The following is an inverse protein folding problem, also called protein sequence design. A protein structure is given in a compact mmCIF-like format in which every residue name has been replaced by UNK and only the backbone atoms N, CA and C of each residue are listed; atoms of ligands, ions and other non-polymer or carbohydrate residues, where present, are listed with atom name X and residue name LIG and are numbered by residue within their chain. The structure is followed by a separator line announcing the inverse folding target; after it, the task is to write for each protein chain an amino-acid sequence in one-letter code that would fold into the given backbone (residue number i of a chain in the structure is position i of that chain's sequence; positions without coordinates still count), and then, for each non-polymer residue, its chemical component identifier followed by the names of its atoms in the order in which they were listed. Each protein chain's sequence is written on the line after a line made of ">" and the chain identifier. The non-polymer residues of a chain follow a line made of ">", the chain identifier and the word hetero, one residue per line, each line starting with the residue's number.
data_IF_785914267998
#
_entry.id   IF_785914267998
#
_cell.length_a   1.000
_cell.length_b   1.000
_cell.length_c   1.000
_cell.angle_alpha   90.00
_cell.angle_beta   90.00
_cell.angle_gamma   90.00
#
_symmetry.space_group_name_H-M   'P 1'
#
loop_
_entity.id
_entity.type
_entity.pdbx_description
1 polymer ?
#
# COMPACT_ATOMS: atom_id res chain seq x y z
N UNK A 1 13.03 -24.71 -5.78
CA UNK A 1 13.87 -23.80 -5.06
C UNK A 1 13.61 -23.47 -3.64
N UNK A 2 13.83 -24.71 -2.65
CA UNK A 2 13.07 -24.36 -1.83
C UNK A 2 13.71 -23.46 -0.24
N UNK A 3 13.23 -22.45 -0.41
CA UNK A 3 13.66 -21.39 0.63
C UNK A 3 13.64 -21.73 2.15
N UNK A 4 13.69 -22.76 3.21
CA UNK A 4 14.05 -22.79 4.40
C UNK A 4 14.59 -21.32 5.01
N UNK A 5 13.73 -20.62 5.90
CA UNK A 5 14.50 -20.53 7.30
C UNK A 5 13.32 -19.83 8.14
N UNK A 6 12.78 -20.32 8.82
CA UNK A 6 11.95 -19.67 10.09
C UNK A 6 12.64 -19.28 11.05
N UNK A 7 14.53 -19.06 10.94
CA UNK A 7 15.36 -18.74 11.76
C UNK A 7 16.42 -17.93 11.10
N UNK A 8 16.35 -17.34 10.19
CA UNK A 8 17.23 -16.70 9.48
C UNK A 8 17.78 -15.21 10.03
N UNK A 9 18.83 -15.05 10.51
CA UNK A 9 19.95 -14.11 11.17
C UNK A 9 20.92 -13.40 9.66
N UNK A 10 20.18 -13.00 8.80
CA UNK A 10 21.07 -12.03 7.79
C UNK A 10 20.75 -10.70 8.30
N UNK A 11 21.20 -10.70 9.52
CA UNK A 11 21.77 -9.14 10.21
C UNK A 11 22.63 -8.84 8.43
N UNK A 12 21.94 -7.61 8.11
CA UNK A 12 22.95 -7.08 6.63
C UNK A 12 21.85 -6.89 5.39
N UNK A 13 21.05 -7.72 5.63
CA UNK A 13 20.44 -8.34 4.02
C UNK A 13 20.18 -7.28 3.38
N UNK A 14 20.01 -6.05 4.15
CA UNK A 14 20.04 -4.73 2.74
C UNK A 14 20.83 -4.43 2.22
N UNK A 15 22.34 -4.75 2.52
CA UNK A 15 23.40 -4.39 2.15
C UNK A 15 23.98 -5.07 0.85
N UNK A 16 23.69 -6.17 1.50
CA UNK A 16 23.99 -7.56 0.55
C UNK A 16 23.24 -6.85 -0.60
N UNK A 17 21.62 -7.06 -0.77
CA UNK A 17 20.74 -6.70 -2.15
C UNK A 17 20.94 -5.59 -2.47
N UNK A 18 21.58 -4.42 -1.69
CA UNK A 18 21.85 -3.55 -2.72
C UNK A 18 23.15 -3.55 -3.23
N UNK A 19 23.97 -3.86 -3.26
CA UNK A 19 25.41 -4.29 -3.75
C UNK A 19 25.01 -5.39 -5.17
N UNK A 20 23.96 -6.94 -4.68
CA UNK A 20 23.35 -7.22 -6.03
C UNK A 20 22.61 -6.39 -6.78
N UNK A 21 22.08 -5.93 -6.38
CA UNK A 21 21.30 -4.73 -7.65
C UNK A 21 22.10 -4.16 -8.13
N UNK A 22 23.06 -3.23 -7.20
CA UNK A 22 24.04 -2.34 -8.66
C UNK A 22 24.94 -3.21 -9.33
N UNK A 23 25.31 -5.29 -9.07
CA UNK A 23 25.96 -5.70 -10.08
C UNK A 23 25.18 -6.18 -10.89
N UNK A 24 23.92 -6.44 -10.98
CA UNK A 24 23.43 -7.35 -11.86
C UNK A 24 22.33 -6.69 -12.56
N UNK A 25 21.26 -5.96 -12.00
CA UNK A 25 20.10 -4.94 -12.06
C UNK A 25 20.22 -3.81 -12.85
N UNK A 26 20.93 -3.42 -12.23
CA UNK A 26 21.42 -1.47 -12.20
C UNK A 26 21.33 -1.24 -14.12
N UNK A 27 22.42 -1.67 -14.64
CA UNK A 27 22.70 -1.49 -15.86
C UNK A 27 21.16 -2.34 -16.65
N UNK A 28 20.57 -2.95 -16.33
CA UNK A 28 19.53 -3.23 -16.87
C UNK A 28 18.41 -2.61 -16.88
N UNK A 29 17.87 -2.14 -15.37
CA UNK A 29 16.91 -0.96 -15.32
C UNK A 29 16.89 0.22 -16.11
N UNK A 30 18.60 0.78 -16.30
CA UNK A 30 18.74 2.12 -17.11
C UNK A 30 18.24 1.69 -18.80
N UNK A 31 18.61 0.48 -19.31
CA UNK A 31 18.12 -0.03 -20.67
C UNK A 31 17.15 -0.19 -20.92
N UNK A 32 16.12 -0.45 -19.87
CA UNK A 32 14.70 -0.89 -20.11
C UNK A 32 13.80 -0.08 -19.35
N UNK A 33 12.09 0.31 -19.75
CA UNK A 33 11.26 1.28 -19.47
C UNK A 33 10.40 0.34 -18.61
N UNK A 34 10.87 -0.36 -17.42
CA UNK A 34 10.60 -1.46 -16.69
C UNK A 34 9.95 -0.54 -14.94
N UNK A 35 10.22 0.80 -15.09
CA UNK A 35 9.76 1.82 -13.53
C UNK A 35 8.58 2.48 -13.62
N UNK A 36 8.22 2.11 -13.15
CA UNK A 36 6.42 2.92 -12.95
C UNK A 36 7.38 4.98 -12.76
N UNK A 37 6.59 5.57 -13.44
CA UNK A 37 6.83 6.95 -12.93
C UNK A 37 5.32 7.22 -12.48
N UNK A 38 4.86 6.87 -11.50
CA UNK A 38 3.41 7.04 -10.75
C UNK A 38 3.36 8.55 -10.16
N UNK A 39 2.05 8.81 -10.57
CA UNK A 39 2.33 10.13 -10.10
C UNK A 39 1.12 9.79 -8.81
N UNK A 40 1.10 10.95 -7.19
CA UNK A 40 -0.02 10.65 -6.59
C UNK A 40 -0.92 10.72 -6.50
N UNK A 41 -1.59 9.84 -6.26
CA UNK A 41 -3.22 9.87 -6.48
C UNK A 41 -4.27 10.83 -5.92
N UNK A 42 -3.84 11.95 -5.11
CA UNK A 42 -4.05 12.73 -4.62
C UNK A 42 -3.69 14.01 -4.96
N UNK A 43 -2.50 14.57 -5.48
CA UNK A 43 -1.93 15.59 -5.64
C UNK A 43 -1.91 15.79 -7.06
N UNK A 44 -1.53 14.73 -7.62
CA UNK A 44 -1.25 14.38 -9.41
C UNK A 44 0.11 14.67 -9.46
N UNK A 45 1.24 14.92 -8.05
CA UNK A 45 2.66 15.41 -8.85
C UNK A 45 3.48 13.98 -8.14
N UNK A 46 4.60 13.72 -8.98
CA UNK A 46 5.60 12.53 -8.93
C UNK A 46 6.88 13.47 -7.91
N UNK A 47 6.26 13.93 -6.62
CA UNK A 47 7.39 14.59 -6.31
C UNK A 47 7.84 13.81 -5.10
N UNK A 48 9.40 14.26 -4.42
CA UNK A 48 10.09 13.65 -3.59
C UNK A 48 8.94 13.18 -2.46
N UNK A 49 8.92 12.87 -1.90
CA UNK A 49 8.52 12.18 -0.09
C UNK A 49 8.09 10.87 -0.09
N UNK A 50 7.49 10.87 1.62
CA UNK A 50 7.24 9.36 2.37
C UNK A 50 5.71 8.91 1.36
N UNK A 51 6.02 7.98 0.38
CA UNK A 51 5.16 7.35 -0.17
C UNK A 51 4.29 5.86 0.24
N UNK A 52 2.78 5.98 0.10
CA UNK A 52 2.59 4.35 0.51
C UNK A 52 1.68 3.84 -0.65
N UNK A 53 1.37 2.46 -1.01
CA UNK A 53 0.71 2.09 -1.54
C UNK A 53 -1.15 1.46 -1.10
N UNK A 54 -1.84 1.80 -1.59
CA UNK A 54 -3.46 1.43 -1.46
C UNK A 54 -3.19 -0.14 -1.59
N UNK A 55 -3.45 -1.12 -0.18
CA UNK A 55 -3.57 -2.18 -0.40
C UNK A 55 -5.06 -2.64 -1.32
N UNK A 56 -5.84 -1.91 -1.44
CA UNK A 56 -7.22 -2.16 -2.23
C UNK A 56 -7.47 -1.73 -3.92
N UNK A 57 -6.35 -0.93 -4.39
CA UNK A 57 -6.04 -0.74 -5.32
C UNK A 57 -5.06 -0.60 -6.18
N UNK A 58 -3.69 -0.81 -5.36
CA UNK A 58 -2.51 -0.52 -5.69
C UNK A 58 -1.82 0.87 -6.29
N UNK A 59 -2.54 1.63 -5.98
CA UNK A 59 -2.08 2.74 -6.80
C UNK A 59 -1.24 3.86 -5.42
N UNK A 60 -0.41 4.40 -5.77
CA UNK A 60 0.44 5.12 -4.90
C UNK A 60 0.11 6.65 -4.49
N UNK A 61 0.23 7.11 -3.53
CA UNK A 61 -0.04 8.11 -2.40
C UNK A 61 1.00 8.99 -1.93
N UNK A 62 1.37 9.80 -1.93
CA UNK A 62 2.82 10.72 -0.86
C UNK A 62 1.56 10.77 0.93
N UNK A 63 2.55 9.97 2.00
CA UNK A 63 1.76 10.18 3.20
C UNK A 63 1.23 11.26 3.42
N UNK A 64 2.31 12.11 3.40
CA UNK A 64 1.67 13.62 3.86
C UNK A 64 0.44 14.27 2.75
N UNK A 65 0.12 13.59 2.18
CA UNK A 65 -1.56 14.59 0.79
C UNK A 65 -2.58 13.80 1.73
N UNK A 66 -2.86 13.01 2.79
CA UNK A 66 -3.63 12.36 3.15
C UNK A 66 -3.75 13.27 4.50
N UNK A 67 -5.17 13.50 4.46
CA UNK A 67 -5.07 14.89 5.99
C UNK A 67 -6.45 14.45 7.22
N UNK A 68 -6.62 12.92 6.43
CA UNK A 68 -7.50 11.79 7.60
C UNK A 68 -6.92 11.76 9.00
N UNK A 69 -8.04 12.05 9.79
CA UNK A 69 -7.30 11.70 10.84
C UNK A 69 -7.21 10.30 11.61
N UNK A 70 -6.59 9.80 12.67
CA UNK A 70 -6.91 8.56 12.94
C UNK A 70 -5.70 7.58 11.97
N UNK A 71 -4.58 8.15 10.99
CA UNK A 71 -3.95 7.17 10.30
C UNK A 71 -2.96 7.23 11.28
N UNK A 72 -2.01 6.00 11.44
CA UNK A 72 -0.75 5.69 12.22
C UNK A 72 0.51 7.00 11.87
N UNK A 73 1.76 6.94 12.22
CA UNK A 73 3.10 7.18 11.94
C UNK A 73 3.68 6.84 10.93
N UNK A 74 4.33 7.41 9.70
CA UNK A 74 4.51 6.29 8.32
C UNK A 74 5.47 5.75 8.57
N UNK A 75 6.72 5.00 9.99
CA UNK A 75 7.23 4.44 10.06
C UNK A 75 6.14 2.87 10.79
N UNK A 76 5.05 3.49 10.77
CA UNK A 76 4.05 2.42 11.45
C UNK A 76 3.89 1.16 9.85
N UNK A 77 4.05 2.37 8.97
CA UNK A 77 3.17 1.13 7.10
C UNK A 77 4.33 0.75 7.23
N UNK A 78 5.76 1.61 6.99
CA UNK A 78 6.95 1.29 6.60
C UNK A 78 7.71 0.43 7.21
N UNK A 79 7.10 -0.27 8.41
CA UNK A 79 8.53 -1.41 9.07
C UNK A 79 8.02 -2.65 8.53
N UNK A 80 8.77 -3.99 8.36
CA UNK A 80 8.05 -4.97 7.78
C UNK A 80 6.87 -5.78 8.96
N UNK A 81 6.56 -6.00 8.35
CA UNK A 81 4.36 -6.43 8.51
C UNK A 81 3.69 -5.05 9.32
N UNK A 82 4.03 -3.91 8.75
CA UNK A 82 3.51 -2.94 8.88
C UNK A 82 1.99 -2.76 8.79
N UNK A 83 1.03 -1.40 8.76
CA UNK A 83 -0.01 -1.37 9.01
C UNK A 83 0.04 -1.03 7.46
N UNK A 84 -1.91 -1.41 6.93
CA UNK A 84 -2.17 -1.45 5.46
C UNK A 84 -2.54 0.12 5.34
N UNK A 85 -2.26 0.47 4.60
CA UNK A 85 -2.97 1.44 3.96
C UNK A 85 -4.02 1.34 2.90
N UNK A 86 -5.08 1.93 3.29
CA UNK A 86 -6.43 2.42 2.00
C UNK A 86 -6.75 3.28 1.60
N UNK A 87 -6.42 3.89 0.74
CA UNK A 87 -6.49 5.22 0.40
C UNK A 87 -8.11 5.64 0.18
N UNK A 88 -8.19 7.07 0.62
CA UNK A 88 -9.40 7.74 0.96
C UNK A 88 -10.79 7.48 -0.22
N UNK A 89 -10.34 6.98 -1.51
CA UNK A 89 -11.39 7.26 -2.39
C UNK A 89 -11.84 5.32 -2.02
N UNK A 90 -11.19 4.21 -2.20
CA UNK A 90 -11.23 3.08 -1.53
C UNK A 90 -11.97 2.65 -0.34
N UNK A 91 -11.22 4.10 0.82
CA UNK A 91 -12.12 3.67 1.93
C UNK A 91 -13.62 3.75 2.26
N UNK A 92 -13.77 4.81 1.25
CA UNK A 92 -15.31 5.57 1.30
C UNK A 92 -15.97 4.48 0.80
N UNK A 93 -15.68 3.76 -0.07
CA UNK A 93 -16.78 2.86 -1.45
C UNK A 93 -16.56 1.71 -0.75
N UNK A 94 -15.52 1.14 -0.18
CA UNK A 94 -15.59 0.11 0.80
C UNK A 94 -16.86 0.04 2.41
N UNK A 95 -17.05 1.36 2.64
CA UNK A 95 -17.62 1.37 3.63
C UNK A 95 -19.06 1.80 3.62
N UNK A 96 -19.43 2.53 2.04
CA UNK A 96 -20.63 1.94 1.42
C UNK A 96 -21.03 0.51 1.48
N UNK A 97 -20.47 0.02 0.86
CA UNK A 97 -20.55 -1.44 0.90
C UNK A 97 -20.98 -2.19 1.55
N UNK A 98 -20.31 -2.05 3.27
CA UNK A 98 -20.42 -2.31 4.55
C UNK A 98 -22.06 -1.53 4.91
N UNK A 99 -22.15 -0.57 5.13
CA UNK A 99 -23.44 -0.32 5.41
C UNK A 99 -24.77 -0.32 4.46
N UNK A 100 -24.68 -0.86 3.71
CA UNK A 100 -25.73 -1.48 2.48
C UNK A 100 -25.76 -2.57 2.69
N UNK A 101 -24.91 -3.60 3.24
CA UNK A 101 -25.31 -5.15 3.90
C UNK A 101 -25.65 -4.71 5.20
N UNK A 102 -25.49 -3.87 6.02
CA UNK A 102 -25.79 -3.68 7.08
C UNK A 102 -27.45 -3.47 7.47
N UNK A 103 -28.10 -3.06 6.31
CA UNK A 103 -29.61 -2.00 6.51
C UNK A 103 -30.54 -3.25 6.95
N UNK A 104 -31.06 -3.43 8.34
CA UNK A 104 -32.06 -4.36 8.64
C UNK A 104 -33.12 -4.35 7.86
N UNK A 105 -33.49 -5.47 7.08
CA UNK A 105 -35.04 -5.52 6.09
C UNK A 105 -35.93 -5.27 7.89
N UNK A 106 -35.61 -4.03 7.65
CA UNK A 106 -37.67 -3.49 8.53
C UNK A 106 -38.67 -3.84 7.92
N UNK A 107 -39.43 -5.01 7.64
CA UNK A 107 -40.51 -5.13 6.69
C UNK A 107 -41.39 -6.11 7.24
N UNK A 108 -42.40 -5.81 8.28
CA UNK A 108 -43.17 -6.37 8.92
C UNK A 108 -44.32 -5.65 7.74
N UNK A 109 -45.33 -6.90 7.35
CA UNK A 109 -46.86 -6.54 6.76
C UNK A 109 -47.50 -7.89 7.29
N UNK A 110 -47.78 -7.98 8.68
CA UNK A 110 -48.89 -8.58 8.37
C UNK A 110 -50.35 -7.85 7.64
N UNK A 111 -51.06 -8.35 6.82
CA UNK A 111 -52.56 -8.02 6.54
C UNK A 111 -53.24 -9.43 5.81
N UNK A 112 -54.28 -9.79 6.77
CA UNK A 112 -55.47 -10.64 6.31
C UNK A 112 -55.51 -11.59 5.33
#
# INVERSE_FOLDING_TARGET
>A
MSNYTTTHRMTGVGNTLKRHYETYLLEYELAHDDVDGECCLICHSGAAGDWVNCGACGEWAHFGCDRRQGLGAFKDYAKTDGLEYICPQCSMTNSKKKQQLQRPTNGFSKAY
#
